data_IF_298797743619
#
_entry.id   IF_298797743619
#
_cell.length_a   1.000
_cell.length_b   1.000
_cell.length_c   1.000
_cell.angle_alpha   90.00
_cell.angle_beta   90.00
_cell.angle_gamma   90.00
#
_symmetry.space_group_name_H-M   'P 1'
#
loop_
_entity.id
_entity.type
_entity.pdbx_description
1 polymer ?
#
# COMPACT_ATOMS: atom_id res chain seq x y z
N UNK A 1 -19.55 12.88 -21.40
CA UNK A 1 -18.94 11.65 -20.64
C UNK A 1 -17.19 11.74 -20.25
N UNK A 2 -17.92 11.92 -18.98
CA UNK A 2 -16.37 12.36 -18.40
C UNK A 2 -15.75 10.80 -17.74
N UNK A 3 -14.32 10.58 -18.36
CA UNK A 3 -13.48 9.57 -18.23
C UNK A 3 -13.02 9.20 -16.48
N UNK A 4 -13.84 8.03 -16.22
CA UNK A 4 -13.61 7.83 -14.61
C UNK A 4 -12.35 7.27 -14.19
N UNK A 5 -11.10 8.59 -13.60
CA UNK A 5 -9.88 8.22 -13.11
C UNK A 5 -10.01 7.13 -12.19
N UNK A 6 -9.74 5.84 -11.79
CA UNK A 6 -9.71 5.33 -11.00
C UNK A 6 -8.40 5.25 -10.19
N UNK A 7 -8.43 5.36 -9.05
CA UNK A 7 -6.90 5.01 -7.85
C UNK A 7 -6.87 3.22 -7.97
N UNK A 8 -6.20 2.69 -8.52
CA UNK A 8 -5.87 1.09 -8.06
C UNK A 8 -4.84 1.08 -6.88
N UNK A 9 -5.21 0.29 -6.01
CA UNK A 9 -4.09 -0.32 -5.04
C UNK A 9 -2.84 -0.89 -6.08
N UNK A 10 -1.45 -0.66 -5.45
CA UNK A 10 -0.34 -1.17 -6.25
C UNK A 10 -0.54 -2.81 -6.67
N UNK A 11 -0.07 -2.64 -7.79
CA UNK A 11 0.64 -4.35 -7.82
C UNK A 11 1.70 -4.16 -8.76
N UNK A 12 3.00 -4.82 -7.85
CA UNK A 12 4.45 -5.26 -8.56
C UNK A 12 3.53 -6.25 -9.12
N UNK A 13 4.15 -6.58 -10.50
CA UNK A 13 4.07 -7.75 -11.02
C UNK A 13 5.74 -7.99 -11.76
N UNK A 14 6.23 -8.60 -11.46
CA UNK A 14 7.37 -9.25 -12.20
C UNK A 14 7.15 -9.05 -14.28
N UNK A 15 7.86 -8.55 -14.55
CA UNK A 15 8.17 -8.55 -15.71
C UNK A 15 8.19 -9.78 -16.16
N UNK A 16 7.07 -11.01 -16.77
CA UNK A 16 8.26 -11.96 -17.47
C UNK A 16 8.27 -11.65 -18.83
N UNK A 17 9.74 -11.93 -19.68
CA UNK A 17 10.09 -12.20 -20.79
C UNK A 17 9.18 -13.20 -21.68
N UNK A 18 8.21 -13.01 -22.69
CA UNK A 18 7.77 -13.72 -23.09
C UNK A 18 8.36 -15.34 -23.33
N UNK A 19 7.83 -16.06 -23.31
CA UNK A 19 7.85 -17.79 -23.40
C UNK A 19 8.54 -18.51 -24.44
N UNK A 20 9.96 -18.86 -23.83
CA UNK A 20 11.20 -19.82 -24.44
C UNK A 20 10.35 -21.19 -24.17
N UNK A 21 10.11 -21.71 -25.52
CA UNK A 21 9.29 -23.22 -25.40
C UNK A 21 10.70 -23.71 -24.95
N UNK A 22 10.64 -24.87 -24.11
CA UNK A 22 11.34 -25.93 -23.66
C UNK A 22 11.01 -27.34 -24.34
N UNK A 23 11.93 -28.27 -24.77
CA UNK A 23 10.72 -29.36 -25.15
C UNK A 23 10.61 -30.25 -24.37
N UNK A 24 9.74 -31.80 -24.64
CA UNK A 24 9.41 -32.77 -24.50
C UNK A 24 11.00 -33.48 -23.93
N UNK A 25 10.71 -34.16 -22.67
CA UNK A 25 11.50 -35.73 -22.11
C UNK A 25 10.58 -36.46 -21.30
N UNK A 26 10.46 -37.90 -21.63
CA UNK A 26 9.48 -38.68 -21.11
C UNK A 26 10.65 -39.63 -20.08
N UNK A 27 10.05 -40.37 -18.86
CA UNK A 27 10.67 -41.57 -18.09
C UNK A 27 10.05 -41.26 -17.54
N UNK A 28 9.58 -42.86 -17.15
CA UNK A 28 8.41 -43.68 -16.55
C UNK A 28 9.52 -44.55 -15.33
N UNK A 29 8.84 -44.47 -14.26
CA UNK A 29 8.91 -46.06 -13.23
C UNK A 29 8.17 -45.91 -12.24
N UNK A 30 7.35 -46.67 -12.00
CA UNK A 30 6.76 -47.22 -10.47
C UNK A 30 6.59 -47.03 -9.43
N UNK A 31 6.09 -46.84 -8.43
CA UNK A 31 6.85 -47.38 -6.75
C UNK A 31 5.11 -46.85 -6.17
N UNK A 32 4.56 -48.02 -5.41
CA UNK A 32 3.28 -49.09 -5.00
C UNK A 32 2.50 -47.91 -3.81
N UNK A 33 1.48 -47.42 -3.88
CA UNK A 33 0.18 -47.58 -2.54
C UNK A 33 0.48 -48.24 -1.51
N UNK A 34 -0.26 -48.27 -0.62
CA UNK A 34 -1.56 -49.03 0.24
C UNK A 34 -2.57 -48.11 0.26
N UNK A 35 -3.71 -48.72 0.07
CA UNK A 35 -4.93 -48.69 0.93
C UNK A 35 -5.23 -48.30 2.09
N UNK A 36 -6.22 -47.53 2.84
CA UNK A 36 -7.42 -46.85 2.24
C UNK A 36 -8.48 -46.74 3.62
N UNK A 37 -9.68 -45.31 3.56
CA UNK A 37 -10.09 -45.66 3.98
C UNK A 37 -11.40 -44.99 3.50
N UNK A 38 -12.54 -45.26 3.64
CA UNK A 38 -13.54 -44.60 2.43
C UNK A 38 -14.79 -43.84 3.53
N UNK A 39 -15.61 -43.46 3.13
CA UNK A 39 -17.14 -43.03 3.25
C UNK A 39 -16.96 -41.33 3.91
N UNK A 40 -18.40 -40.56 3.93
CA UNK A 40 -19.90 -40.91 3.07
C UNK A 40 -19.77 -39.28 2.19
N UNK A 41 -19.91 -39.26 0.95
CA UNK A 41 -20.43 -38.16 0.62
C UNK A 41 -22.14 -38.15 -0.28
N UNK A 42 -22.55 -37.37 0.27
CA UNK A 42 -24.65 -37.47 0.00
C UNK A 42 -24.58 -36.69 -1.63
N UNK A 43 -25.09 -37.13 -2.45
CA UNK A 43 -26.14 -37.13 -3.51
C UNK A 43 -26.98 -35.90 -3.33
N UNK A 44 -27.00 -34.44 -4.13
CA UNK A 44 -27.67 -33.97 -4.91
C UNK A 44 -27.69 -34.06 -5.95
N UNK A 45 -29.38 -34.61 -6.67
CA UNK A 45 -29.24 -34.91 -7.73
C UNK A 45 -29.56 -33.22 -8.79
N UNK A 46 -28.98 -33.50 -10.35
CA UNK A 46 -29.40 -32.90 -10.98
C UNK A 46 -30.82 -32.76 -11.76
N UNK A 47 -31.88 -32.53 -12.37
CA UNK A 47 -32.25 -32.64 -13.85
C UNK A 47 -32.51 -32.28 -14.73
N UNK A 48 -32.55 -33.14 -15.63
CA UNK A 48 -32.09 -32.70 -17.46
C UNK A 48 -32.38 -31.71 -18.03
N UNK A 49 -31.68 -31.88 -18.87
CA UNK A 49 -32.20 -30.26 -20.14
C UNK A 49 -33.56 -30.43 -21.30
N UNK A 50 -33.71 -29.89 -21.86
CA UNK A 50 -35.26 -29.92 -22.69
C UNK A 50 -34.98 -28.42 -23.47
N UNK A 51 -34.50 -28.92 -24.94
CA UNK A 51 -34.88 -28.62 -26.07
C UNK A 51 -35.46 -29.47 -27.18
N UNK A 52 -36.46 -29.24 -28.12
CA UNK A 52 -36.06 -27.95 -29.10
C UNK A 52 -37.43 -27.06 -29.75
N UNK A 53 -37.09 -26.73 -30.98
CA UNK A 53 -37.61 -26.79 -32.06
C UNK A 53 -37.10 -26.02 -32.99
N UNK A 54 -37.19 -26.04 -34.48
CA UNK A 54 -36.23 -25.23 -35.40
C UNK A 54 -37.42 -24.28 -35.74
N UNK A 55 -37.05 -23.75 -36.50
CA UNK A 55 -37.85 -22.11 -37.20
C UNK A 55 -37.16 -21.59 -38.19
N UNK A 56 -36.81 -21.76 -39.41
CA UNK A 56 -35.88 -21.74 -40.68
C UNK A 56 -36.04 -20.14 -41.06
N UNK A 57 -35.65 -19.08 -42.11
CA UNK A 57 -34.77 -18.79 -43.20
C UNK A 57 -34.35 -17.82 -43.24
N UNK A 58 -32.95 -17.87 -44.43
CA UNK A 58 -32.82 -16.78 -44.88
C UNK A 58 -31.92 -15.69 -45.20
N UNK A 59 -30.72 -14.93 -45.69
CA UNK A 59 -30.29 -13.71 -45.98
C UNK A 59 -29.11 -14.13 -46.38
N UNK A 60 -28.47 -14.82 -47.60
CA UNK A 60 -26.84 -14.69 -47.86
C UNK A 60 -26.78 -13.69 -48.45
N UNK A 61 -25.38 -13.25 -48.97
CA UNK A 61 -25.13 -11.65 -49.10
C UNK A 61 -23.41 -12.23 -49.99
N UNK A 62 -23.14 -12.95 -50.88
CA UNK A 62 -21.84 -12.86 -52.12
C UNK A 62 -20.73 -12.10 -51.49
N UNK A 63 -19.88 -13.40 -51.72
CA UNK A 63 -17.96 -13.57 -51.70
C UNK A 63 -18.05 -12.55 -53.62
N UNK A 64 -17.18 -12.25 -53.86
CA UNK A 64 -16.49 -11.97 -55.35
C UNK A 64 -14.73 -12.42 -55.20
N UNK A 65 -14.82 -13.25 -55.77
CA UNK A 65 -13.15 -13.61 -56.06
C UNK A 65 -12.48 -12.74 -57.49
N UNK A 66 -11.12 -12.55 -57.03
CA UNK A 66 -9.92 -12.56 -58.43
C UNK A 66 -8.71 -12.21 -57.83
N UNK A 67 -8.03 -13.38 -57.74
CA UNK A 67 -7.15 -14.24 -58.87
C UNK A 67 -6.02 -13.34 -58.96
N UNK A 68 -4.76 -13.87 -59.37
CA UNK A 68 -3.80 -14.06 -59.99
C UNK A 68 -2.50 -14.20 -59.02
N UNK A 69 -1.31 -14.84 -58.71
CA UNK A 69 -0.67 -15.84 -59.67
C UNK A 69 0.71 -14.79 -60.36
N UNK A 70 1.98 -15.33 -60.27
CA UNK A 70 2.75 -16.51 -59.70
C UNK A 70 4.41 -15.80 -59.98
N UNK A 71 5.36 -16.20 -59.33
CA UNK A 71 6.34 -17.07 -59.68
C UNK A 71 7.36 -15.49 -59.97
N UNK A 72 8.42 -16.02 -59.11
CA UNK A 72 9.65 -17.35 -58.83
C UNK A 72 11.10 -16.45 -59.05
N UNK A 73 11.68 -18.11 -58.21
CA UNK A 73 13.54 -18.05 -58.41
C UNK A 73 14.06 -16.66 -57.92
N UNK A 74 14.68 -16.94 -56.91
CA UNK A 74 15.93 -17.82 -56.76
C UNK A 74 17.25 -17.26 -56.98
N UNK A 75 18.44 -17.50 -55.72
CA UNK A 75 19.71 -17.30 -55.94
C UNK A 75 20.81 -16.03 -56.57
N UNK A 76 21.49 -15.62 -56.40
CA UNK A 76 22.82 -15.68 -55.69
C UNK A 76 23.95 -14.71 -55.26
N UNK A 77 24.70 -15.13 -54.19
CA UNK A 77 25.89 -14.42 -54.21
C UNK A 77 26.41 -13.62 -54.85
N UNK A 78 27.06 -12.07 -54.39
CA UNK A 78 28.65 -12.06 -54.06
C UNK A 78 28.49 -10.71 -53.96
N UNK A 79 30.00 -10.30 -52.57
CA UNK A 79 30.55 -9.22 -52.17
C UNK A 79 31.60 -9.44 -52.90
N UNK A 80 32.52 -8.14 -53.72
CA UNK A 80 32.73 -7.00 -52.44
C UNK A 80 33.52 -5.44 -53.27
N UNK A 81 33.77 -4.79 -52.42
CA UNK A 81 34.92 -3.90 -52.51
C UNK A 81 34.63 -2.67 -52.76
N UNK A 82 35.00 -1.39 -51.94
CA UNK A 82 36.06 -0.53 -52.48
C UNK A 82 35.61 0.00 -54.01
N UNK A 83 35.62 1.41 -53.47
CA UNK A 83 36.90 2.98 -53.71
C UNK A 83 35.29 4.03 -53.62
N UNK A 84 36.27 4.96 -52.89
CA UNK A 84 36.25 6.35 -52.84
C UNK A 84 36.63 6.80 -54.40
N UNK A 85 35.90 8.24 -54.75
CA UNK A 85 35.75 9.36 -55.77
C UNK A 85 34.79 9.93 -56.45
N UNK A 86 34.52 11.04 -55.92
CA UNK A 86 34.80 12.18 -56.26
C UNK A 86 33.97 12.88 -56.87
N UNK A 87 33.23 13.87 -56.74
CA UNK A 87 32.80 15.06 -57.71
C UNK A 87 30.84 14.85 -57.94
N UNK A 88 30.80 15.90 -57.24
CA UNK A 88 29.61 16.30 -57.43
C UNK A 88 28.64 16.63 -58.92
N UNK A 89 27.47 16.53 -58.10
CA UNK A 89 26.07 17.69 -58.97
C UNK A 89 25.01 17.82 -57.90
N UNK A 90 24.62 19.02 -57.69
CA UNK A 90 23.47 18.67 -57.25
C UNK A 90 22.05 18.97 -58.33
N UNK A 91 20.77 18.50 -57.90
CA UNK A 91 19.61 19.01 -58.47
C UNK A 91 18.98 19.42 -57.19
N UNK A 92 18.11 21.01 -57.41
CA UNK A 92 17.37 20.78 -56.30
C UNK A 92 15.99 20.11 -56.61
N UNK A 93 15.85 19.69 -55.45
CA UNK A 93 14.84 19.26 -55.07
C UNK A 93 13.89 19.42 -53.81
N UNK A 94 12.78 20.26 -53.85
CA UNK A 94 11.81 20.82 -52.61
C UNK A 94 11.40 19.48 -51.93
N UNK A 95 11.46 19.46 -50.90
CA UNK A 95 10.64 18.67 -49.67
C UNK A 95 10.37 19.66 -48.59
N UNK A 96 9.41 19.87 -48.73
CA UNK A 96 8.50 20.52 -47.44
C UNK A 96 8.89 20.06 -46.36
N UNK A 97 9.13 20.75 -45.74
CA UNK A 97 9.14 20.51 -44.06
C UNK A 97 7.77 20.64 -43.34
N UNK A 98 7.28 19.14 -42.38
CA UNK A 98 6.18 20.18 -41.34
C UNK A 98 6.54 20.93 -40.69
N UNK A 99 5.57 21.96 -40.49
CA UNK A 99 6.19 22.57 -39.06
C UNK A 99 5.76 21.96 -37.97
N UNK A 100 6.60 22.19 -36.82
CA UNK A 100 6.60 21.78 -35.57
C UNK A 100 6.45 23.44 -34.93
N UNK A 101 5.97 23.39 -33.65
CA UNK A 101 6.33 24.50 -32.61
C UNK A 101 5.65 25.77 -33.04
N UNK A 102 3.80 25.77 -32.40
CA UNK A 102 3.58 27.42 -31.83
C UNK A 102 2.42 27.19 -31.02
N UNK A 103 2.51 25.90 -29.28
CA UNK A 103 1.78 25.81 -28.58
C UNK A 103 2.47 25.96 -27.22
N UNK A 104 3.59 26.37 -26.95
CA UNK A 104 4.38 26.43 -25.38
C UNK A 104 4.67 27.49 -25.24
N UNK A 105 4.43 29.11 -25.44
CA UNK A 105 4.14 30.53 -24.56
C UNK A 105 3.50 30.91 -24.29
N UNK A 106 2.22 30.07 -23.82
CA UNK A 106 1.48 30.93 -23.08
C UNK A 106 0.94 31.02 -21.56
N UNK A 107 1.70 29.59 -21.06
CA UNK A 107 1.58 29.46 -19.50
C UNK A 107 2.48 29.98 -18.90
N UNK A 108 3.67 30.17 -19.48
CA UNK A 108 5.22 31.14 -18.85
C UNK A 108 4.75 32.11 -18.67
N UNK A 109 3.96 33.38 -18.73
CA UNK A 109 3.53 34.88 -18.99
C UNK A 109 2.62 35.30 -17.95
N UNK A 110 1.76 33.91 -16.34
CA UNK A 110 0.47 34.41 -15.80
C UNK A 110 1.42 34.05 -14.58
N UNK A 111 2.40 33.03 -14.68
CA UNK A 111 3.05 33.21 -13.42
C UNK A 111 3.81 34.04 -12.52
N UNK A 112 4.56 34.98 -13.41
CA UNK A 112 5.06 36.08 -13.20
C UNK A 112 4.63 37.92 -12.90
N UNK A 113 3.02 37.69 -12.47
CA UNK A 113 2.33 38.60 -12.28
C UNK A 113 1.40 38.43 -10.82
N UNK A 114 1.51 37.18 -10.17
CA UNK A 114 1.54 36.88 -8.57
C UNK A 114 2.13 37.16 -7.30
N UNK A 115 3.34 37.86 -7.51
CA UNK A 115 3.81 38.67 -6.64
C UNK A 115 4.18 39.90 -6.77
N UNK A 116 3.68 40.64 -5.61
CA UNK A 116 3.95 41.97 -4.62
C UNK A 116 2.58 42.40 -3.97
N UNK A 117 2.23 42.28 -3.11
CA UNK A 117 1.49 42.91 -2.09
C UNK A 117 1.57 43.60 -0.93
N UNK A 118 2.23 44.99 -0.63
CA UNK A 118 3.15 45.60 0.45
C UNK A 118 2.91 45.02 2.08
N UNK A 119 3.44 44.62 2.68
CA UNK A 119 3.19 44.85 3.99
C UNK A 119 2.95 45.81 4.63
N UNK A 120 2.12 46.60 4.59
CA UNK A 120 2.05 47.69 5.81
C UNK A 120 1.62 47.29 7.53
N UNK A 121 2.27 47.70 8.17
CA UNK A 121 1.74 47.65 9.85
C UNK A 121 2.84 46.72 10.48
N UNK A 122 3.92 47.46 10.36
CA UNK A 122 4.45 47.16 11.75
C UNK A 122 4.72 48.01 13.03
N UNK A 123 3.74 47.15 13.79
CA UNK A 123 3.36 47.91 15.33
C UNK A 123 5.43 47.59 16.79
N UNK A 124 5.66 48.80 16.57
CA UNK A 124 6.67 48.95 17.45
C UNK A 124 6.30 48.15 18.83
N UNK A 125 7.13 47.46 19.71
CA UNK A 125 6.77 46.81 20.94
C UNK A 125 7.02 48.06 22.08
N UNK A 126 6.57 48.19 23.15
CA UNK A 126 6.43 49.47 23.71
C UNK A 126 7.55 49.37 25.02
N UNK A 127 8.31 50.49 24.79
CA UNK A 127 9.79 50.17 25.98
C UNK A 127 9.15 50.54 27.24
N UNK A 128 8.18 49.89 28.04
CA UNK A 128 7.82 50.05 29.00
C UNK A 128 7.61 49.84 30.20
N UNK A 129 7.71 48.33 30.13
CA UNK A 129 7.06 47.56 31.09
C UNK A 129 8.03 46.63 32.31
N UNK A 130 7.74 47.67 33.28
CA UNK A 130 8.67 47.18 35.15
C UNK A 130 8.11 45.96 35.30
N UNK A 131 9.29 46.06 35.63
CA UNK A 131 9.72 44.45 36.04
C UNK A 131 8.62 43.91 37.43
N UNK A 132 8.41 42.81 37.20
CA UNK A 132 7.46 41.81 38.28
C UNK A 132 8.22 41.64 39.75
N UNK A 133 7.28 42.46 40.19
CA UNK A 133 7.68 42.85 42.18
C UNK A 133 7.53 41.09 42.82
N UNK A 134 8.45 40.93 43.51
CA UNK A 134 8.56 39.88 44.48
C UNK A 134 7.37 39.80 45.63
N UNK A 135 6.71 39.01 45.65
CA UNK A 135 5.51 38.51 46.41
C UNK A 135 6.75 38.52 47.99
N UNK A 136 6.11 38.75 48.81
CA UNK A 136 6.61 38.61 50.25
C UNK A 136 7.12 37.28 51.03
N UNK A 137 7.89 36.45 51.39
CA UNK A 137 7.69 35.03 51.88
C UNK A 137 7.43 35.92 53.51
N UNK A 138 6.31 34.42 53.97
CA UNK A 138 5.31 34.72 54.91
C UNK A 138 5.63 33.51 55.98
N UNK A 139 6.82 34.08 56.92
CA UNK A 139 7.20 32.37 57.83
C UNK A 139 6.12 33.10 59.16
N UNK A 140 5.35 31.50 59.01
CA UNK A 140 4.41 31.41 60.45
C UNK A 140 3.50 30.80 60.11
N UNK A 141 3.42 29.22 60.30
CA UNK A 141 2.67 28.42 61.43
C UNK A 141 3.12 27.14 61.20
N UNK A 142 4.09 26.83 62.95
CA UNK A 142 4.03 25.86 63.38
C UNK A 142 2.92 24.83 63.38
N UNK A 143 3.09 23.66 62.52
CA UNK A 143 2.00 23.02 63.38
C UNK A 143 2.82 21.57 64.42
N UNK A 144 2.54 21.64 65.23
CA UNK A 144 2.83 21.27 66.40
C UNK A 144 3.04 19.26 66.69
N UNK A 145 4.62 19.32 66.64
CA UNK A 145 4.68 17.50 67.08
C UNK A 145 3.90 17.33 67.87
N UNK A 146 2.81 16.29 67.60
CA UNK A 146 2.46 14.91 68.48
C UNK A 146 1.34 14.28 68.52
N UNK A 147 1.82 13.29 67.97
CA UNK A 147 0.32 12.14 68.57
C UNK A 147 -0.44 12.26 67.28
N UNK A 148 -0.42 11.32 65.86
CA UNK A 148 -1.54 10.08 65.61
C UNK A 148 -1.07 8.65 65.57
N UNK A 149 -1.78 8.21 65.95
CA UNK A 149 -1.93 6.70 66.11
C UNK A 149 -1.33 5.77 65.29
N UNK A 150 -0.57 4.50 65.13
CA UNK A 150 -0.46 3.39 64.24
C UNK A 150 -1.86 2.84 64.09
N UNK A 151 -2.58 3.03 62.80
CA UNK A 151 -3.48 2.31 62.71
C UNK A 151 -2.68 1.66 61.29
N UNK A 152 -2.25 0.37 62.06
CA UNK A 152 -2.09 -0.78 60.77
C UNK A 152 -3.23 -1.94 60.69
N UNK A 153 -4.42 -1.51 60.04
CA UNK A 153 -5.59 -1.72 59.66
C UNK A 153 -4.59 -2.68 58.07
N UNK A 154 -4.39 -3.86 58.14
CA UNK A 154 -4.91 -4.69 56.80
C UNK A 154 -5.80 -5.12 56.14
N UNK A 155 -5.37 -3.97 55.21
CA UNK A 155 -6.20 -4.08 54.00
C UNK A 155 -5.71 -5.42 53.32
N UNK A 156 -6.15 -5.98 53.23
CA UNK A 156 -6.29 -7.19 52.51
C UNK A 156 -6.94 -6.76 50.95
N UNK A 157 -6.09 -5.84 50.57
CA UNK A 157 -6.53 -5.62 48.95
C UNK A 157 -7.10 -6.62 48.25
N UNK A 158 -8.14 -7.09 48.00
CA UNK A 158 -8.85 -7.85 47.06
C UNK A 158 -8.49 -7.32 45.77
N UNK A 159 -7.31 -7.70 45.16
CA UNK A 159 -6.94 -7.33 44.18
C UNK A 159 -8.32 -8.12 42.96
N UNK A 160 -9.11 -8.02 42.76
CA UNK A 160 -10.04 -8.91 41.97
C UNK A 160 -9.21 -8.66 40.41
N UNK A 161 -8.79 -10.07 40.50
CA UNK A 161 -7.90 -10.09 39.38
C UNK A 161 -8.64 -9.65 38.11
N UNK A 162 -9.15 -9.14 36.93
CA UNK A 162 -9.69 -9.18 36.25
C UNK A 162 -9.36 -9.78 35.05
N UNK A 163 -10.17 -10.93 34.69
CA UNK A 163 -9.71 -11.86 34.09
C UNK A 163 -9.48 -11.25 32.82
N UNK A 164 -8.27 -11.84 32.13
CA UNK A 164 -8.15 -11.00 30.64
C UNK A 164 -8.73 -11.93 30.06
N UNK A 165 -9.66 -11.20 29.44
CA UNK A 165 -10.87 -11.97 28.11
C UNK A 165 -9.71 -12.68 26.85
N UNK A 166 -10.45 -13.92 27.00
CA UNK A 166 -9.31 -14.11 25.99
C UNK A 166 -9.39 -13.79 24.53
N UNK A 167 -8.08 -13.25 23.56
CA UNK A 167 -8.35 -12.44 22.68
C UNK A 167 -9.83 -13.43 21.30
N UNK A 168 -10.47 -12.82 21.18
CA UNK A 168 -11.32 -13.97 19.92
C UNK A 168 -10.89 -13.55 18.49
N UNK A 169 -10.17 -14.45 18.26
CA UNK A 169 -9.59 -14.30 16.87
C UNK A 169 -10.87 -13.77 15.63
N UNK A 170 -10.43 -12.40 14.56
CA UNK A 170 -11.28 -11.79 13.60
C UNK A 170 -10.95 -12.18 12.46
N UNK A 171 -11.31 -12.95 11.85
CA UNK A 171 -10.82 -13.61 10.44
C UNK A 171 -10.87 -12.49 9.60
N UNK A 172 -9.12 -13.06 8.92
CA UNK A 172 -9.06 -11.78 7.46
C UNK A 172 -8.89 -12.95 7.13
N UNK A 173 -8.90 -11.49 5.25
CA UNK A 173 -8.75 -11.93 4.39
C UNK A 173 -7.38 -11.63 3.72
N UNK A 174 -6.09 -12.93 3.67
CA UNK A 174 -5.06 -12.87 3.00
C UNK A 174 -4.87 -13.57 2.10
N UNK A 175 -4.52 -12.54 0.68
CA UNK A 175 -5.21 -13.07 -0.44
C UNK A 175 -3.59 -13.56 -1.21
N UNK A 176 -3.79 -14.40 -2.94
CA UNK A 176 -2.81 -14.48 -3.41
C UNK A 176 -2.52 -13.17 -4.20
N UNK A 177 -2.47 -12.08 -3.89
CA UNK A 177 -2.18 -10.79 -4.60
C UNK A 177 -1.56 -10.14 -3.26
N UNK A 178 -1.55 -10.62 -2.08
CA UNK A 178 -0.99 -10.23 -0.61
C UNK A 178 -2.16 -8.96 -0.61
N UNK A 179 -3.32 -8.71 -0.27
CA UNK A 179 -3.90 -7.73 -0.14
C UNK A 179 -4.32 -8.45 1.56
N UNK A 180 -4.56 -7.67 2.16
CA UNK A 180 -4.97 -8.10 3.52
C UNK A 180 -5.95 -7.42 3.81
N UNK A 181 -7.29 -8.06 4.08
CA UNK A 181 -8.95 -7.12 4.42
C UNK A 181 -9.59 -7.41 5.48
N UNK A 182 -10.23 -6.95 6.33
CA UNK A 182 -10.99 -7.23 7.18
C UNK A 182 -12.55 -6.64 7.17
N UNK A 183 -13.04 -7.93 7.33
CA UNK A 183 -14.93 -7.23 7.62
C UNK A 183 -15.24 -6.14 8.17
N UNK A 184 -16.26 -5.38 7.90
CA UNK A 184 -16.88 -4.26 8.78
C UNK A 184 -18.04 -3.94 8.32
N UNK A 185 -18.56 -3.20 9.02
CA UNK A 185 -20.07 -2.35 8.87
C UNK A 185 -20.19 -0.96 8.82
N UNK A 186 -20.74 -0.14 7.70
CA UNK A 186 -21.18 0.82 8.35
C UNK A 186 -22.59 1.62 7.98
N UNK A 187 -22.72 2.21 9.45
CA UNK A 187 -24.35 2.32 9.70
C UNK A 187 -24.94 1.27 9.56
N UNK A 188 -24.54 0.12 10.27
CA UNK A 188 -25.46 -0.88 10.40
C UNK A 188 -25.98 -1.80 9.20
N UNK A 189 -25.11 -1.19 8.12
CA UNK A 189 -25.22 -1.67 6.60
C UNK A 189 -24.70 -3.12 6.54
N UNK A 190 -25.23 -3.91 5.45
CA UNK A 190 -24.50 -5.26 4.96
C UNK A 190 -22.85 -5.26 5.28
N UNK A 191 -22.18 -6.02 5.76
CA UNK A 191 -20.86 -6.34 5.74
C UNK A 191 -20.14 -5.77 4.60
N UNK A 192 -18.53 -5.32 4.77
CA UNK A 192 -18.11 -4.56 3.29
C UNK A 192 -16.77 -5.21 3.98
N UNK A 193 -15.96 -5.06 2.72
CA UNK A 193 -14.26 -5.22 3.05
C UNK A 193 -13.72 -4.09 3.23
N UNK A 194 -12.84 -3.84 3.87
CA UNK A 194 -11.79 -2.61 4.30
C UNK A 194 -10.43 -3.08 4.18
N UNK A 195 -9.74 -2.59 2.92
CA UNK A 195 -7.96 -2.76 3.43
C UNK A 195 -7.52 -2.85 5.10
N UNK A 196 -6.85 -3.72 5.34
CA UNK A 196 -6.29 -3.32 6.91
C UNK A 196 -4.92 -2.57 6.89
N UNK A 197 -4.95 -1.16 7.25
CA UNK A 197 -3.68 -0.40 6.75
C UNK A 197 -3.22 0.37 7.70
N UNK A 198 -2.10 -0.20 7.80
CA UNK A 198 -1.46 0.85 8.76
C UNK A 198 -0.56 1.96 8.65
N UNK A 199 -0.39 1.77 7.24
CA UNK A 199 0.54 2.77 6.44
C UNK A 199 -0.48 4.03 6.32
N UNK A 200 -2.00 4.25 6.51
CA UNK A 200 -2.89 5.16 6.01
C UNK A 200 -3.31 5.61 7.75
N UNK A 201 -2.53 7.36 7.77
CA UNK A 201 -3.21 7.29 8.93
C UNK A 201 -4.65 7.69 9.16
N UNK A 202 -5.49 8.17 8.22
CA UNK A 202 -6.56 8.30 7.81
C UNK A 202 -7.47 7.05 7.26
N UNK A 203 -8.62 6.36 8.15
CA UNK A 203 -9.22 5.70 7.13
C UNK A 203 -10.28 6.28 5.91
N UNK A 204 -10.75 5.18 4.99
CA UNK A 204 -11.17 5.84 3.93
C UNK A 204 -12.31 4.62 3.51
N UNK A 205 -13.39 5.48 2.81
CA UNK A 205 -14.49 5.16 1.49
C UNK A 205 -14.08 5.16 0.46
N UNK A 206 -14.72 4.25 -0.43
CA UNK A 206 -14.87 5.05 -1.87
C UNK A 206 -15.80 5.59 -2.10
N UNK A 207 -16.19 6.92 -3.03
CA UNK A 207 -17.02 8.23 -2.96
C UNK A 207 -18.60 7.38 -3.65
N UNK A 208 -17.89 6.18 -4.47
CA UNK A 208 -19.52 5.95 -4.85
C UNK A 208 -20.34 4.66 -3.90
N UNK A 209 -19.35 4.10 -3.07
CA UNK A 209 -20.41 3.54 -1.69
C UNK A 209 -20.75 4.66 -0.61
N UNK A 210 -20.22 5.59 -0.52
CA UNK A 210 -20.49 6.41 0.27
C UNK A 210 -21.78 7.50 -0.12
N UNK A 211 -22.34 7.35 -1.59
CA UNK A 211 -23.12 8.09 -2.68
C UNK A 211 -24.18 7.04 -2.12
N UNK A 212 -24.18 6.15 -2.08
CA UNK A 212 -25.10 4.47 -2.52
C UNK A 212 -25.63 4.29 -1.07
N UNK A 213 -24.92 5.03 0.26
CA UNK A 213 -25.44 5.03 1.28
C UNK A 213 -25.81 6.27 1.72
N UNK A 214 -26.07 7.36 0.65
CA UNK A 214 -26.56 8.56 0.95
C UNK A 214 -26.35 9.67 2.02
N UNK A 215 -24.98 9.65 1.92
CA UNK A 215 -23.96 10.32 3.47
C UNK A 215 -23.75 11.44 2.39
N UNK A 216 -23.75 12.81 3.66
CA UNK A 216 -23.55 13.94 2.71
C UNK A 216 -21.59 13.93 3.08
N UNK A 217 -21.47 14.21 1.85
CA UNK A 217 -19.68 14.17 1.65
C UNK A 217 -19.67 16.05 1.30
N UNK A 218 -18.55 16.14 2.87
CA UNK A 218 -17.95 17.87 2.65
C UNK A 218 -16.99 17.73 2.65
N UNK A 219 -16.65 19.32 2.47
CA UNK A 219 -15.11 19.30 1.81
C UNK A 219 -14.13 18.76 2.85
N UNK A 220 -12.86 18.38 1.96
CA UNK A 220 -11.73 17.27 2.72
C UNK A 220 -10.68 18.51 2.39
N UNK A 221 -9.71 17.96 2.91
CA UNK A 221 -8.52 18.21 2.17
C UNK A 221 -7.35 17.24 1.27
N UNK A 222 -7.11 17.82 0.09
CA UNK A 222 -6.08 16.74 -0.96
C UNK A 222 -5.33 15.34 0.27
N UNK A 223 -5.27 14.60 0.04
CA UNK A 223 -4.63 13.23 0.33
C UNK A 223 -3.17 13.26 -0.57
N UNK A 224 -2.40 12.81 -0.05
CA UNK A 224 -0.75 12.39 -0.69
C UNK A 224 -1.00 10.40 -0.20
N UNK A 225 -0.69 9.93 -1.52
CA UNK A 225 -0.37 8.80 -1.37
C UNK A 225 1.33 8.47 -2.03
N UNK A 226 1.50 7.18 -2.25
CA UNK A 226 2.75 6.95 -3.07
C UNK A 226 3.04 6.86 -4.59
N UNK A 227 1.55 7.35 -4.94
CA UNK A 227 1.66 7.23 -6.73
C UNK A 227 0.97 8.67 -6.73
N UNK A 228 0.63 10.00 -5.97
CA UNK A 228 0.30 11.58 -5.71
C UNK A 228 -0.60 11.68 -4.77
N UNK A 229 -1.30 13.42 -5.66
CA UNK A 229 -1.98 13.73 -4.50
C UNK A 229 -3.58 13.78 -5.42
N UNK A 230 -4.73 13.45 -4.31
CA UNK A 230 -5.99 13.16 -4.73
C UNK A 230 -6.86 14.41 -3.88
N UNK A 231 -7.90 14.83 -4.88
CA UNK A 231 -8.77 15.78 -4.12
C UNK A 231 -9.77 14.82 -3.20
N UNK A 232 -9.99 14.88 -2.12
CA UNK A 232 -10.96 14.29 -1.16
C UNK A 232 -12.05 15.29 -0.15
N UNK A 233 -13.39 14.14 -0.34
CA UNK A 233 -14.11 14.81 0.76
C UNK A 233 -14.04 14.58 2.08
N UNK A 234 -14.84 14.19 2.96
CA UNK A 234 -14.97 13.77 3.86
C UNK A 234 -16.37 13.73 4.16
N UNK A 235 -16.80 12.34 4.90
CA UNK A 235 -17.90 11.60 5.41
C UNK A 235 -17.93 10.97 7.19
N UNK A 236 -18.74 11.60 7.69
CA UNK A 236 -19.26 11.20 8.71
C UNK A 236 -19.71 9.52 9.11
N UNK A 237 -19.50 8.89 9.42
CA UNK A 237 -20.25 7.18 9.63
C UNK A 237 -19.82 7.06 11.12
N UNK A 238 -20.62 5.73 11.42
CA UNK A 238 -20.22 4.71 12.36
C UNK A 238 -19.70 3.32 11.69
N UNK A 239 -18.45 3.11 12.19
CA UNK A 239 -17.90 1.91 11.62
C UNK A 239 -17.89 1.21 12.61
N UNK A 240 -18.51 -0.16 12.37
CA UNK A 240 -18.49 -1.42 13.40
C UNK A 240 -17.15 -2.47 12.71
N UNK A 241 -16.39 -3.15 13.58
CA UNK A 241 -15.50 -3.51 12.90
C UNK A 241 -15.47 -4.83 14.09
N UNK A 242 -15.65 -6.21 14.12
CA UNK A 242 -15.81 -7.48 14.59
C UNK A 242 -14.26 -7.68 15.79
N UNK A 243 -15.00 -7.28 17.25
CA UNK A 243 -14.00 -7.70 18.31
C UNK A 243 -13.60 -6.74 18.86
N UNK A 244 -13.54 -5.23 17.95
CA UNK A 244 -13.25 -3.97 18.21
C UNK A 244 -14.52 -3.25 18.75
N UNK A 245 -15.73 -3.26 18.01
CA UNK A 245 -17.11 -2.47 18.08
C UNK A 245 -17.11 -1.34 17.28
N UNK A 246 -18.35 -0.57 17.72
CA UNK A 246 -18.73 0.48 17.08
C UNK A 246 -18.01 1.81 17.08
N UNK A 247 -17.74 2.43 16.56
CA UNK A 247 -16.89 4.09 16.56
C UNK A 247 -17.61 4.53 15.44
N UNK A 248 -17.96 6.19 15.78
CA UNK A 248 -17.54 7.65 14.67
C UNK A 248 -15.96 7.27 14.35
N UNK A 249 -16.59 7.67 12.97
CA UNK A 249 -15.22 7.90 12.19
C UNK A 249 -15.62 8.82 11.02
N UNK A 250 -14.55 9.77 10.72
CA UNK A 250 -14.65 10.96 9.68
C UNK A 250 -13.73 10.37 8.73
N UNK A 251 -14.44 9.74 7.31
CA UNK A 251 -13.86 9.12 6.35
C UNK A 251 -13.11 9.83 5.75
N UNK A 252 -12.35 9.72 5.36
CA UNK A 252 -12.10 10.63 3.39
C UNK A 252 -12.35 9.70 2.56
N UNK A 253 -13.11 10.36 1.84
CA UNK A 253 -13.26 10.13 0.68
C UNK A 253 -13.06 10.39 -0.77
N UNK A 254 -12.74 9.64 -1.56
CA UNK A 254 -12.22 9.94 -3.07
C UNK A 254 -12.73 8.72 -3.90
N UNK A 255 -12.51 8.59 -5.18
CA UNK A 255 -12.33 7.60 -6.19
C UNK A 255 -11.39 6.84 -6.11
N UNK A 256 -11.11 5.92 -4.64
CA UNK A 256 -10.85 4.88 -4.49
C UNK A 256 -10.95 3.59 -5.45
N UNK A 257 -10.00 2.72 -5.74
CA UNK A 257 -10.42 1.60 -6.80
C UNK A 257 -9.71 0.19 -6.07
N UNK A 258 -10.33 -0.93 -5.94
CA UNK A 258 -9.37 -1.98 -5.70
C UNK A 258 -9.80 -3.11 -6.75
N UNK A 259 -8.58 -4.07 -6.21
CA UNK A 259 -9.10 -5.14 -7.23
C UNK A 259 -10.16 -5.79 -6.61
N UNK A 260 -10.46 -6.27 -5.17
CA UNK A 260 -11.64 -6.88 -4.95
C UNK A 260 -12.78 -6.23 -4.64
N UNK A 261 -14.06 -6.61 -5.78
CA UNK A 261 -15.04 -5.55 -5.78
C UNK A 261 -16.02 -5.56 -4.33
N UNK A 262 -15.17 -6.09 -3.73
CA UNK A 262 -16.19 -6.04 -2.40
C UNK A 262 -15.60 -5.13 -1.28
N UNK A 263 -14.45 -4.62 -1.54
CA UNK A 263 -13.38 -3.44 -0.79
C UNK A 263 -13.97 -2.23 -1.38
N UNK A 264 -14.71 -1.52 -0.44
CA UNK A 264 -14.94 -0.12 -0.36
C UNK A 264 -14.26 1.11 0.20
N UNK A 265 -12.99 0.20 1.03
CA UNK A 265 -12.28 1.45 1.35
C UNK A 265 -11.27 0.70 2.38
N UNK A 266 -9.95 1.36 3.07
CA UNK A 266 -9.46 1.69 4.09
C UNK A 266 -9.71 1.50 5.25
N UNK A 267 -8.72 0.63 6.46
CA UNK A 267 -8.96 1.04 7.99
C UNK A 267 -7.69 1.31 7.96
N UNK A 268 -7.60 2.63 8.71
CA UNK A 268 -6.42 3.49 8.90
C UNK A 268 -6.30 3.66 10.52
N UNK A 269 -4.63 3.60 10.83
CA UNK A 269 -4.63 4.02 12.02
C UNK A 269 -5.60 5.16 13.19
N UNK A 270 -6.48 5.91 12.52
CA UNK A 270 -7.47 6.57 13.26
C UNK A 270 -8.33 5.92 13.95
N UNK A 271 -8.30 4.81 13.40
CA UNK A 271 -9.36 3.75 13.95
C UNK A 271 -8.66 2.59 14.99
N UNK A 272 -7.57 1.95 14.24
CA UNK A 272 -6.67 0.97 14.40
C UNK A 272 -6.23 1.33 15.88
N UNK A 273 -5.65 2.35 15.91
CA UNK A 273 -5.06 2.77 17.24
C UNK A 273 -5.90 2.70 18.38
N UNK A 274 -7.35 1.99 18.80
CA UNK A 274 -7.99 2.09 19.78
C UNK A 274 -7.85 0.98 20.54
N UNK A 275 -7.35 -0.11 19.92
CA UNK A 275 -7.14 -1.58 21.07
C UNK A 275 -5.78 -1.37 20.46
N UNK A 276 -4.79 -2.72 20.95
CA UNK A 276 -3.53 -3.27 20.54
C UNK A 276 -4.39 -4.33 20.21
N UNK A 277 -3.08 -4.87 18.93
CA UNK A 277 -3.53 -5.96 17.95
C UNK A 277 -2.40 -6.86 17.50
N UNK A 278 -2.60 -8.41 16.98
CA UNK A 278 -1.61 -8.80 16.57
C UNK A 278 -2.27 -9.52 15.20
N UNK A 279 -1.67 -9.47 14.02
CA UNK A 279 -2.01 -9.53 12.72
C UNK A 279 -1.69 -11.68 13.12
N UNK A 280 -2.44 -12.44 12.48
CA UNK A 280 -1.83 -13.77 12.20
C UNK A 280 -1.83 -14.20 10.98
N UNK A 281 -0.53 -14.48 9.79
CA UNK A 281 -1.53 -14.65 8.53
C UNK A 281 -1.27 -16.04 8.52
N UNK A 282 -0.68 -16.37 9.11
CA UNK A 282 -0.50 -18.52 8.75
C UNK A 282 -2.08 -19.65 8.93
N UNK A 283 -2.85 -18.20 9.79
CA UNK A 283 -4.27 -18.54 9.79
C UNK A 283 -4.97 -16.99 10.19
N UNK A 284 -4.89 -16.69 8.72
CA UNK A 284 -5.49 -15.26 8.60
C UNK A 284 -6.32 -14.66 9.68
N UNK A 285 -5.69 -14.03 10.97
CA UNK A 285 -6.37 -13.17 11.55
C UNK A 285 -5.84 -12.33 12.12
N UNK A 286 -6.52 -11.71 13.22
CA UNK A 286 -6.57 -10.17 14.10
C UNK A 286 -6.77 -10.63 15.55
N UNK A 287 -6.67 -10.23 16.14
CA UNK A 287 -6.17 -10.69 17.28
C UNK A 287 -6.23 -9.22 18.37
N UNK A 288 -7.62 -8.62 18.33
CA UNK A 288 -7.58 -7.49 19.37
C UNK A 288 -7.14 -8.00 20.83
N UNK A 289 -6.52 -6.62 21.76
CA UNK A 289 -6.24 -6.87 22.98
C UNK A 289 -5.55 -7.90 23.29
N UNK A 290 -4.74 -8.64 21.98
CA UNK A 290 -3.44 -9.56 22.45
C UNK A 290 -2.60 -9.16 23.02
N UNK A 291 -1.74 -10.24 23.51
CA UNK A 291 -1.40 -10.28 24.82
C UNK A 291 0.54 -10.02 23.71
N UNK A 292 0.71 -8.52 24.34
CA UNK A 292 2.37 -8.28 23.86
C UNK A 292 3.67 -9.12 24.10
N UNK A 293 4.10 -9.83 22.77
CA UNK A 293 5.14 -10.76 22.96
C UNK A 293 6.23 -9.92 23.02
N UNK A 294 7.24 -10.81 23.79
CA UNK A 294 8.48 -10.05 24.55
C UNK A 294 9.46 -9.35 24.07
N UNK A 295 10.07 -9.70 22.04
CA UNK A 295 10.55 -9.34 21.54
C UNK A 295 9.98 -7.75 21.21
N UNK A 296 9.87 -6.99 21.56
CA UNK A 296 9.24 -5.73 21.38
C UNK A 296 10.47 -4.51 21.42
N UNK A 297 10.01 -3.80 19.93
CA UNK A 297 10.90 -2.70 19.50
C UNK A 297 10.05 -1.43 19.73
N UNK A 298 10.94 0.04 19.36
CA UNK A 298 10.06 0.87 19.75
C UNK A 298 9.33 1.61 18.21
N UNK A 299 8.35 1.75 18.26
CA UNK A 299 7.45 2.19 17.62
C UNK A 299 6.72 3.27 17.26
N UNK A 300 7.54 4.69 16.97
CA UNK A 300 7.59 5.81 16.57
C UNK A 300 6.43 5.87 15.69
N UNK A 301 5.51 7.18 15.88
CA UNK A 301 4.45 7.38 14.77
C UNK A 301 4.93 8.60 14.20
N UNK A 302 4.55 8.60 12.41
CA UNK A 302 5.00 9.60 11.96
C UNK A 302 3.63 10.06 11.30
N UNK A 303 3.03 11.19 11.85
CA UNK A 303 1.95 11.66 11.19
C UNK A 303 0.60 10.48 11.05
N UNK A 304 0.92 9.87 12.58
CA UNK A 304 -0.17 8.63 12.23
C UNK A 304 0.24 6.89 12.53
N UNK A 305 0.96 7.51 11.52
CA UNK A 305 1.81 6.00 10.58
C UNK A 305 2.71 5.21 11.36
N UNK A 306 3.16 4.07 11.69
CA UNK A 306 3.89 3.48 12.44
C UNK A 306 5.35 3.36 11.71
N UNK A 307 6.28 3.77 12.32
CA UNK A 307 7.55 3.52 11.54
C UNK A 307 7.98 2.02 12.81
N UNK A 308 9.20 1.63 12.55
CA UNK A 308 10.43 0.81 13.10
C UNK A 308 11.74 1.07 12.49
N UNK A 309 12.68 0.84 13.21
CA UNK A 309 13.97 0.88 13.06
C UNK A 309 14.56 -0.97 12.35
N UNK A 310 14.95 -1.13 11.41
CA UNK A 310 15.44 -2.62 11.01
C UNK A 310 16.68 -2.36 10.60
N UNK A 311 17.56 -3.34 10.77
CA UNK A 311 18.95 -3.49 9.82
C UNK A 311 19.08 -4.16 8.37
N UNK A 312 19.04 -3.09 7.57
CA UNK A 312 19.45 -3.63 6.13
C UNK A 312 20.53 -3.41 5.85
N UNK A 313 21.66 -4.56 4.99
CA UNK A 313 23.14 -4.69 5.01
C UNK A 313 23.55 -4.20 6.03
N UNK A 314 23.25 -4.45 7.67
CA UNK A 314 24.05 -3.68 8.46
C UNK A 314 23.88 -2.24 9.06
N UNK A 315 22.59 -1.50 8.12
CA UNK A 315 22.75 -0.11 8.12
C UNK A 315 21.11 0.12 9.19
N UNK A 316 20.88 0.67 10.59
CA UNK A 316 19.89 1.13 10.87
C UNK A 316 19.16 1.91 9.81
N UNK A 317 17.88 1.78 9.51
CA UNK A 317 17.14 2.30 9.00
C UNK A 317 15.93 2.47 9.08
N UNK A 318 15.21 3.39 9.22
CA UNK A 318 13.80 3.95 9.84
C UNK A 318 12.69 3.37 8.39
N UNK A 319 11.87 2.98 8.97
CA UNK A 319 10.93 2.73 7.89
C UNK A 319 9.63 2.32 8.57
N UNK A 320 8.71 2.73 7.46
CA UNK A 320 7.04 2.59 7.84
C UNK A 320 6.84 1.19 7.80
N UNK A 321 5.89 1.18 8.37
CA UNK A 321 4.86 -0.36 8.19
C UNK A 321 3.10 0.03 7.58
N UNK A 322 3.32 -0.79 6.55
CA UNK A 322 2.07 -0.50 5.49
C UNK A 322 1.68 -1.84 5.19
N UNK A 323 0.98 -2.38 6.34
CA UNK A 323 -0.17 -3.98 5.45
C UNK A 323 -1.02 -3.47 4.35
N UNK A 324 -1.16 -2.31 4.13
CA UNK A 324 -1.93 -1.97 2.81
C UNK A 324 -1.40 -1.95 1.58
N UNK A 325 0.22 -2.29 1.56
CA UNK A 325 0.88 -2.43 0.62
C UNK A 325 1.30 -4.23 0.19
N UNK A 326 0.53 -4.62 -0.69
CA UNK A 326 0.28 -5.68 -1.37
C UNK A 326 0.87 -6.32 -1.73
N UNK A 327 1.66 -7.38 -1.87
CA UNK A 327 2.45 -8.02 -2.60
C UNK A 327 2.24 -9.46 -2.66
N UNK A 328 2.37 -10.31 -3.50
CA UNK A 328 2.46 -12.02 -3.35
C UNK A 328 2.67 -12.38 -2.55
N UNK A 329 2.11 -13.60 -1.39
CA UNK A 329 2.71 -14.12 -0.59
C UNK A 329 3.69 -15.06 -1.04
N UNK A 330 4.95 -15.33 -0.09
CA UNK A 330 6.10 -16.08 -0.70
C UNK A 330 7.46 -16.33 0.02
N UNK A 331 8.51 -17.10 -0.14
CA UNK A 331 9.40 -17.23 0.72
C UNK A 331 10.00 -15.96 0.68
N UNK A 332 10.28 -15.37 -0.38
CA UNK A 332 10.76 -14.20 -0.43
C UNK A 332 10.23 -13.05 0.34
N UNK A 333 11.13 -11.81 0.92
CA UNK A 333 10.39 -10.71 1.36
C UNK A 333 10.64 -9.46 0.99
N UNK A 334 10.25 -8.41 0.20
CA UNK A 334 10.33 -7.08 -0.42
C UNK A 334 9.92 -6.20 0.28
N UNK A 335 11.07 -5.32 1.00
CA UNK A 335 10.50 -4.22 1.27
C UNK A 335 11.05 -2.95 0.34
N UNK A 336 10.08 -2.23 0.77
CA UNK A 336 10.42 -0.67 -0.48
C UNK A 336 11.66 1.04 0.65
N UNK A 337 12.15 0.63 -0.55
CA UNK A 337 13.53 1.84 0.09
C UNK A 337 13.34 3.14 -1.07
N UNK A 338 13.52 4.30 -0.58
CA UNK A 338 13.79 5.44 -1.19
C UNK A 338 15.13 5.30 -2.18
N UNK A 339 15.83 6.03 -3.16
CA UNK A 339 16.60 6.02 -3.29
C UNK A 339 17.80 6.60 -2.81
N UNK A 340 17.72 7.66 -1.49
CA UNK A 340 18.65 7.70 -0.83
C UNK A 340 19.15 6.83 0.34
N UNK A 341 17.87 5.15 0.52
CA UNK A 341 17.96 4.56 2.09
C UNK A 341 18.98 3.29 1.14
N UNK A 342 18.17 3.26 -0.55
CA UNK A 342 19.37 2.52 -1.28
C UNK A 342 20.36 2.72 -1.37
N UNK A 343 20.67 3.69 -1.72
CA UNK A 343 22.34 4.52 -2.04
C UNK A 343 23.00 4.01 -0.32
N UNK A 344 22.25 4.98 1.22
CA UNK A 344 22.82 4.43 2.44
C UNK A 344 23.47 3.05 2.84
N UNK A 345 22.43 1.89 2.12
CA UNK A 345 22.92 0.89 2.32
C UNK A 345 23.25 -0.23 1.05
N UNK A 346 24.56 0.64 0.32
CA UNK A 346 25.26 -0.01 -0.72
C UNK A 346 24.55 -0.45 -2.35
N UNK A 347 23.47 0.09 -2.23
CA UNK A 347 22.11 -0.68 -3.57
C UNK A 347 22.18 0.23 -4.85
N UNK A 348 23.99 0.33 -5.11
CA UNK A 348 24.63 1.47 -6.40
C UNK A 348 24.96 -0.03 -7.49
N UNK A 349 24.72 -0.94 -7.93
CA UNK A 349 24.78 -2.20 -8.55
C UNK A 349 23.89 -1.96 -9.36
N UNK A 350 23.86 -2.51 -10.56
CA UNK A 350 22.59 -3.02 -11.51
C UNK A 350 21.18 -3.52 -10.78
N UNK A 351 20.23 -3.11 -11.11
CA UNK A 351 19.34 -3.75 -10.38
C UNK A 351 19.36 -5.61 -10.69
N UNK A 352 19.01 -6.47 -10.02
CA UNK A 352 18.64 -8.00 -10.80
C UNK A 352 17.15 -7.92 -11.37
N UNK A 353 16.35 -7.22 -11.11
CA UNK A 353 15.17 -7.30 -11.41
C UNK A 353 14.60 -5.98 -11.67
N UNK A 354 13.37 -5.26 -12.65
CA UNK A 354 12.89 -4.48 -12.78
C UNK A 354 11.38 -5.06 -12.64
N UNK A 355 10.89 -4.30 -11.52
CA UNK A 355 9.11 -4.53 -11.43
C UNK A 355 8.80 -3.65 -12.20
N UNK A 356 7.43 -3.72 -12.72
CA UNK A 356 6.76 -2.46 -13.25
C UNK A 356 5.22 -2.28 -12.01
N UNK A 357 4.78 -1.12 -11.84
CA UNK A 357 4.04 -0.84 -11.26
C UNK A 357 2.87 0.67 -12.07
N UNK A 358 1.54 0.72 -11.78
CA UNK A 358 0.84 1.80 -12.45
C UNK A 358 0.25 2.82 -11.21
N UNK A 359 0.67 3.89 -11.01
CA UNK A 359 0.36 4.88 -10.16
C UNK A 359 -0.97 5.29 -10.30
N UNK A 360 -1.26 6.64 -9.75
CA UNK A 360 -2.18 7.12 -10.47
C UNK A 360 -1.96 8.69 -11.26
N UNK A 361 -2.89 8.63 -12.30
CA UNK A 361 -2.71 8.85 -13.65
C UNK A 361 -2.29 8.13 -14.91
N UNK A 362 -2.24 6.88 -14.61
CA UNK A 362 -1.95 5.75 -15.43
C UNK A 362 -0.22 5.57 -15.76
N UNK A 363 0.41 6.40 -15.19
CA UNK A 363 2.14 6.23 -15.39
C UNK A 363 2.64 5.07 -15.42
N UNK A 364 3.39 4.08 -15.99
CA UNK A 364 4.16 3.00 -15.31
C UNK A 364 5.29 3.51 -15.43
N UNK A 365 5.70 2.57 -13.93
CA UNK A 365 6.80 2.82 -12.42
C UNK A 365 7.59 1.65 -13.20
N UNK A 366 8.96 1.99 -13.36
CA UNK A 366 10.02 0.91 -13.30
C UNK A 366 10.57 0.75 -11.78
N UNK A 367 10.65 -0.27 -11.08
CA UNK A 367 11.23 -0.52 -10.03
C UNK A 367 12.35 -1.60 -9.81
N UNK A 368 13.29 -0.84 -10.07
CA UNK A 368 14.54 -1.37 -10.12
C UNK A 368 14.68 -2.79 -8.54
N UNK A 369 14.62 -3.80 -8.80
CA UNK A 369 15.00 -5.22 -7.11
C UNK A 369 16.10 -5.66 -7.22
N UNK A 370 17.00 -5.01 -5.70
CA UNK A 370 17.97 -5.57 -5.66
C UNK A 370 18.23 -6.20 -4.62
N UNK A 371 18.90 -7.75 -4.21
CA UNK A 371 18.65 -8.27 -3.22
C UNK A 371 19.90 -7.69 -2.11
N UNK A 372 19.71 -8.24 -0.86
CA UNK A 372 19.93 -7.58 0.32
C UNK A 372 20.98 -9.15 0.54
N UNK A 373 22.00 -8.50 1.43
CA UNK A 373 22.88 -9.27 1.98
C UNK A 373 22.64 -9.36 3.49
N UNK A 374 21.23 -8.23 4.00
CA UNK A 374 20.71 -9.51 5.04
C UNK A 374 20.10 -8.24 5.65
N UNK A 375 18.38 -8.45 5.73
CA UNK A 375 17.36 -7.76 6.75
C UNK A 375 17.09 -8.13 8.04
N UNK A 376 16.91 -7.09 8.86
CA UNK A 376 17.00 -7.45 10.55
C UNK A 376 15.85 -6.58 11.23
N UNK A 377 14.85 -7.42 11.49
CA UNK A 377 13.81 -6.27 12.61
C UNK A 377 13.16 -6.96 13.75
N UNK A 378 13.89 -6.50 14.74
CA UNK A 378 14.13 -7.05 16.27
C UNK A 378 14.87 -7.95 15.93
N UNK A 379 14.23 -9.17 16.84
CA UNK A 379 15.31 -10.58 16.88
C UNK A 379 15.19 -11.02 15.52
N UNK A 380 14.38 -10.99 14.66
CA UNK A 380 13.85 -12.01 13.63
C UNK A 380 14.85 -11.17 12.46
N UNK A 381 15.95 -12.17 11.76
CA UNK A 381 16.82 -12.26 10.57
C UNK A 381 15.59 -12.34 9.32
N UNK A 382 15.61 -12.06 8.19
CA UNK A 382 15.21 -12.52 7.00
C UNK A 382 16.21 -12.82 5.82
N UNK A 383 16.54 -14.37 5.79
CA UNK A 383 17.52 -14.06 4.90
C UNK A 383 17.18 -14.26 3.09
N UNK A 384 16.43 -14.34 2.60
CA UNK A 384 15.99 -14.21 1.43
C UNK A 384 15.05 -13.06 1.25
N UNK A 385 15.79 -11.32 1.05
CA UNK A 385 15.14 -10.09 1.58
C UNK A 385 15.74 -9.52 0.06
N UNK A 386 14.94 -8.60 -0.32
CA UNK A 386 15.02 -8.03 -1.32
C UNK A 386 14.27 -6.41 -0.98
N UNK A 387 15.10 -5.47 -2.15
CA UNK A 387 14.83 -4.30 -1.56
C UNK A 387 13.68 -3.41 -3.20
N UNK A 388 12.85 -3.40 -3.17
CA UNK A 388 12.35 -2.15 -4.03
C UNK A 388 12.77 -1.25 -4.45
N UNK A 389 13.57 -0.38 -5.10
CA UNK A 389 13.39 1.13 -5.24
C UNK A 389 12.72 2.09 -5.72
N UNK A 390 12.20 2.64 -4.94
CA UNK A 390 11.11 3.85 -5.43
C UNK A 390 11.89 5.01 -5.86
N UNK A 391 10.97 4.80 -6.82
CA UNK A 391 11.25 6.41 -7.84
C UNK A 391 10.51 7.76 -7.19
N UNK A 392 11.18 8.87 -7.54
CA UNK A 392 11.10 10.38 -6.69
C UNK A 392 9.55 10.80 -7.34
N UNK A 393 8.29 9.83 -6.47
CA UNK A 393 6.79 10.03 -7.33
C UNK A 393 6.32 10.38 -5.50
N UNK A 394 5.18 11.35 -6.05
CA UNK A 394 4.31 10.84 -4.75
C UNK A 394 5.17 11.45 -3.23
N UNK A 395 4.52 10.83 -1.86
CA UNK A 395 5.15 10.54 -1.11
C UNK A 395 7.14 10.56 -1.30
N UNK A 396 7.25 9.50 -1.90
CA UNK A 396 8.81 9.37 -2.38
C UNK A 396 9.24 10.68 -2.86
N UNK A 397 8.72 11.42 -3.43
CA UNK A 397 9.29 12.78 -4.03
C UNK A 397 10.12 13.72 -2.50
N UNK A 398 8.84 13.62 -1.43
CA UNK A 398 9.80 14.14 -0.64
C UNK A 398 10.74 14.13 -0.06
N UNK A 399 11.44 15.01 0.30
CA UNK A 399 12.75 14.94 0.99
C UNK A 399 12.99 14.37 2.47
N UNK A 400 12.00 14.10 3.50
CA UNK A 400 11.84 13.80 4.66
C UNK A 400 10.92 11.56 4.23
N UNK A 401 10.86 11.52 3.43
CA UNK A 401 10.56 9.89 2.98
C UNK A 401 11.38 8.95 3.18
N UNK A 402 10.67 7.77 3.61
CA UNK A 402 11.34 6.69 4.21
C UNK A 402 10.69 5.77 3.89
N UNK A 403 11.64 4.57 3.59
CA UNK A 403 11.11 3.41 2.97
C UNK A 403 9.84 2.85 3.33
N UNK A 404 9.24 1.61 3.63
CA UNK A 404 8.13 0.74 4.07
C UNK A 404 8.72 -0.59 4.20
N UNK A 405 7.91 -1.75 5.02
CA UNK A 405 7.46 -2.57 4.93
C UNK A 405 6.19 -3.64 4.77
N UNK A 406 5.73 -4.17 3.69
CA UNK A 406 4.82 -4.48 3.64
C UNK A 406 4.43 -5.59 3.22
N UNK A 407 3.61 -6.16 3.19
CA UNK A 407 2.82 -7.70 3.72
C UNK A 407 3.76 -9.08 3.33
N UNK A 408 4.58 -8.59 2.18
CA UNK A 408 5.73 -9.57 2.09
C UNK A 408 6.69 -9.97 3.02
N UNK A 409 6.77 -8.79 4.04
CA UNK A 409 7.59 -8.68 4.94
C UNK A 409 7.14 -8.96 5.68
N UNK A 410 5.92 -8.74 6.44
CA UNK A 410 5.19 -9.16 7.59
C UNK A 410 4.70 -10.01 8.25
N UNK A 411 4.59 -10.70 6.97
CA UNK A 411 3.81 -12.50 6.93
C UNK A 411 5.01 -13.43 7.35
N UNK A 412 6.13 -12.51 7.28
CA UNK A 412 7.17 -13.55 7.76
C UNK A 412 7.47 -13.09 9.63
N UNK A 413 6.23 -12.08 10.59
CA UNK A 413 6.62 -11.94 11.85
C UNK A 413 5.46 -11.49 12.46
N UNK A 414 4.31 -12.18 12.13
CA UNK A 414 3.30 -11.62 12.79
C UNK A 414 2.87 -10.76 14.07
N UNK A 415 3.00 -9.79 12.95
CA UNK A 415 3.09 -8.29 13.78
C UNK A 415 2.33 -7.85 15.10
N UNK A 416 2.87 -7.61 16.17
CA UNK A 416 2.02 -7.07 16.89
C UNK A 416 2.01 -5.26 17.06
N UNK A 417 1.27 -4.49 17.20
CA UNK A 417 0.95 -3.44 16.97
C UNK A 417 0.56 -2.51 18.60
N UNK A 418 0.52 -1.78 19.24
CA UNK A 418 0.49 -1.00 20.25
C UNK A 418 0.73 0.39 19.67
N UNK A 419 -0.52 1.15 19.75
CA UNK A 419 -0.40 2.60 19.09
C UNK A 419 -0.21 3.44 20.89
N UNK A 420 -0.91 3.01 21.80
CA UNK A 420 -0.61 3.91 23.15
C UNK A 420 0.59 3.75 23.91
N UNK A 421 1.33 2.51 23.98
CA UNK A 421 2.72 2.28 24.01
C UNK A 421 3.54 2.69 22.92
N UNK A 422 2.88 2.98 21.77
CA UNK A 422 4.33 2.91 20.78
C UNK A 422 5.29 1.82 21.09
N UNK A 423 4.48 0.62 20.57
CA UNK A 423 5.81 -0.61 20.61
C UNK A 423 5.06 -1.67 19.44
N UNK A 424 5.80 -1.76 18.85
CA UNK A 424 5.91 -3.04 17.97
C UNK A 424 6.44 -4.04 18.63
N UNK A 425 5.86 -5.43 17.80
CA UNK A 425 6.72 -6.90 18.40
C UNK A 425 6.09 -8.02 17.49
N UNK A 426 6.95 -8.86 16.93
CA UNK A 426 6.89 -10.01 16.54
C UNK A 426 6.57 -10.84 17.14
N UNK A 427 5.55 -12.07 16.32
CA UNK A 427 5.32 -13.03 17.01
C UNK A 427 6.31 -14.35 17.23
N UNK A 428 5.94 -15.36 17.88
CA UNK A 428 7.07 -16.13 18.12
C UNK A 428 6.75 -16.84 17.32
#
# INVERSE_FOLDING_TARGET
MEAKRTCRAWRCRPAFPATVTSPTLSGASSGRLPRSCASRARSCKRPAAARPSLGSRMGAARARKATGASDGSAEDVEVPGLRLGDQGRRPEGHSRRPRGRRVLRRVRAEAARAGRAPLSGGQRPDPGARPWSRAPYNPGRMISRRAFVAFLGALAGCTTGRTRAVPVPVPLVYDDNGGLFITASVNGQAPIRLILDTGASRSTLATDYVRALGLPIRAGDPVEGSAGVVEAGLALATLEVPGLGAGTVDFVVYAFGSYDPRCAGILGSDFLRRAPFQIRYGGPALLWDAEAPADRIPMPLDNGIPRVTASVNGTPLPLRIDTGAAFPPGADAYLNLTISQAQQVGLTATPEKIFTATGTGDAVLELPVHRLHSLQIASRRLDNAWAIVQPRVGYFARPDAVGFLGNSVLDKLDPYFDYASGTFAIGA
#
